data_IF_460618476658
#
_entry.id   IF_460618476658
#
_cell.length_a   1.000
_cell.length_b   1.000
_cell.length_c   1.000
_cell.angle_alpha   90.00
_cell.angle_beta   90.00
_cell.angle_gamma   90.00
#
_symmetry.space_group_name_H-M   'P 1'
#
loop_
_entity.id
_entity.type
_entity.pdbx_description
1 polymer ?
#
# COMPACT_ATOMS: atom_id res chain seq x y z
N UNK A 1 -13.79 7.17 -2.76
CA UNK A 1 -13.83 7.35 -1.44
C UNK A 1 -12.66 7.51 -0.79
N UNK A 2 -12.53 8.26 0.71
CA UNK A 2 -11.52 8.12 1.32
C UNK A 2 -11.17 7.68 2.76
N UNK A 3 -10.33 7.12 3.08
CA UNK A 3 -9.99 6.10 3.98
C UNK A 3 -8.41 7.15 4.63
N UNK A 4 -8.94 6.73 6.91
CA UNK A 4 -7.59 7.38 7.18
C UNK A 4 -8.03 6.13 8.25
N UNK A 5 -6.36 5.32 8.47
CA UNK A 5 -6.22 4.54 9.34
C UNK A 5 -4.91 4.85 10.08
N UNK A 6 -5.29 4.44 11.41
CA UNK A 6 -4.02 5.09 12.45
C UNK A 6 -3.70 4.04 13.45
N UNK A 7 -2.03 3.50 13.57
CA UNK A 7 -1.80 2.86 14.30
C UNK A 7 -0.35 3.41 14.95
N UNK A 8 -0.28 2.69 16.24
CA UNK A 8 0.96 3.03 16.79
C UNK A 8 1.83 1.70 17.57
N UNK A 9 3.21 2.29 16.96
CA UNK A 9 4.70 1.50 16.75
C UNK A 9 5.97 1.29 17.90
N UNK A 10 6.33 -0.04 18.65
CA UNK A 10 7.07 0.30 19.42
C UNK A 10 8.52 0.22 18.63
N UNK A 11 8.82 0.95 17.82
CA UNK A 11 9.60 1.24 17.01
C UNK A 11 9.92 2.33 16.82
N UNK A 12 11.51 3.00 16.14
CA UNK A 12 11.65 4.64 15.47
C UNK A 12 11.04 4.79 14.63
N UNK A 13 10.79 5.91 13.77
CA UNK A 13 10.23 5.86 12.18
C UNK A 13 11.53 5.65 11.52
N UNK A 14 12.89 5.68 11.90
CA UNK A 14 14.11 4.98 10.79
C UNK A 14 13.94 3.75 10.86
N UNK A 15 13.91 2.99 11.94
CA UNK A 15 13.29 1.44 11.91
C UNK A 15 12.20 1.47 10.94
N UNK A 16 11.43 1.61 10.68
CA UNK A 16 10.02 1.18 10.51
C UNK A 16 10.45 1.70 8.50
N UNK A 17 10.95 2.63 8.45
CA UNK A 17 11.08 2.93 7.11
C UNK A 17 12.20 2.47 6.49
N UNK A 18 13.37 1.95 7.11
CA UNK A 18 14.50 0.62 6.76
C UNK A 18 13.54 -0.77 6.40
N UNK A 19 12.46 -1.10 7.12
CA UNK A 19 12.06 -2.15 6.74
C UNK A 19 11.24 -2.43 5.58
N UNK A 20 10.42 -1.34 5.90
CA UNK A 20 9.38 -0.84 4.78
C UNK A 20 10.03 -0.37 3.29
N UNK A 21 11.54 0.03 2.88
CA UNK A 21 11.76 0.04 1.91
C UNK A 21 12.86 -1.02 1.65
N UNK A 22 13.05 -1.95 2.90
CA UNK A 22 13.89 -3.11 1.98
C UNK A 22 13.42 -4.24 1.14
N UNK A 23 13.68 -3.98 -0.42
CA UNK A 23 13.07 -5.14 -1.16
C UNK A 23 12.45 -6.11 -1.00
N UNK A 24 13.51 -7.05 -0.40
CA UNK A 24 13.06 -8.66 -0.21
C UNK A 24 11.95 -8.30 0.91
N UNK A 25 12.20 -7.69 1.62
CA UNK A 25 10.59 -7.66 3.18
C UNK A 25 9.91 -7.22 2.30
N UNK A 26 9.90 -6.45 1.50
CA UNK A 26 8.25 -5.89 0.22
C UNK A 26 7.81 -7.11 -0.62
N UNK A 27 9.20 -7.77 -0.81
CA UNK A 27 8.49 -8.93 -1.93
C UNK A 27 7.76 -10.26 -0.78
N UNK A 28 8.52 -10.28 0.40
CA UNK A 28 8.17 -11.06 1.56
C UNK A 28 6.97 -10.91 2.04
N UNK A 29 6.98 -9.74 2.27
CA UNK A 29 5.18 -8.88 3.06
C UNK A 29 3.83 -9.41 2.00
N UNK A 30 4.52 -9.21 0.41
CA UNK A 30 3.25 -9.61 -0.91
C UNK A 30 3.03 -11.13 -0.59
N UNK A 31 4.04 -11.79 -1.02
CA UNK A 31 3.82 -13.27 -1.26
C UNK A 31 3.72 -14.53 -0.33
N UNK A 32 3.97 -13.68 1.44
CA UNK A 32 4.04 -14.18 2.51
C UNK A 32 2.90 -14.38 3.13
N UNK A 33 2.62 -12.99 3.64
CA UNK A 33 1.22 -12.47 4.21
C UNK A 33 -0.05 -12.12 3.47
N UNK A 34 0.12 -10.77 2.48
CA UNK A 34 -0.82 -10.83 1.54
C UNK A 34 -1.39 -11.62 0.54
N UNK A 35 -0.66 -12.82 0.41
CA UNK A 35 -1.56 -13.73 -0.55
C UNK A 35 -1.20 -13.18 -1.79
N UNK A 36 -0.38 -12.03 -2.80
CA UNK A 36 0.20 -12.11 -3.55
C UNK A 36 0.70 -12.96 -4.34
N UNK A 37 -0.10 -13.63 -5.80
CA UNK A 37 0.12 -13.99 -6.33
C UNK A 37 1.66 -14.02 -7.31
N UNK A 38 2.37 -12.93 -7.56
CA UNK A 38 3.53 -12.11 -7.86
C UNK A 38 3.98 -11.16 -7.37
N UNK A 39 5.40 -11.06 -6.87
CA UNK A 39 5.51 -9.63 -6.28
C UNK A 39 7.13 -9.23 -6.82
N UNK A 40 7.59 -8.14 -7.09
CA UNK A 40 8.81 -7.82 -7.67
C UNK A 40 9.21 -6.05 -7.45
N UNK A 41 9.89 -5.63 -7.16
CA UNK A 41 10.39 -4.40 -6.99
C UNK A 41 11.31 -4.38 -8.12
N UNK A 42 10.41 -3.45 -9.20
CA UNK A 42 10.62 -3.27 -10.73
C UNK A 42 12.12 -1.84 -10.64
N UNK A 43 12.28 -1.06 -9.70
CA UNK A 43 12.85 -0.17 -9.27
C UNK A 43 13.02 0.54 -8.10
N UNK A 44 14.18 1.10 -7.39
CA UNK A 44 14.20 1.71 -6.40
C UNK A 44 15.39 2.99 -6.17
N UNK A 45 15.43 3.68 -6.75
CA UNK A 45 16.36 4.97 -6.96
C UNK A 45 16.47 5.68 -5.84
N UNK A 46 17.44 6.34 -5.28
CA UNK A 46 18.00 7.46 -3.98
C UNK A 46 17.90 6.02 -3.06
N UNK A 47 17.79 7.22 -1.62
CA UNK A 47 18.11 6.84 0.18
C UNK A 47 17.26 7.17 0.78
N UNK A 48 17.44 6.51 2.03
CA UNK A 48 16.15 7.20 3.31
C UNK A 48 16.99 8.23 3.70
N UNK A 49 18.16 9.03 3.20
CA UNK A 49 18.41 10.21 4.05
C UNK A 49 18.21 11.86 2.69
N UNK A 50 18.31 11.13 1.72
CA UNK A 50 17.86 12.06 0.30
C UNK A 50 16.51 12.35 -0.13
N UNK A 51 15.92 11.01 0.30
CA UNK A 51 14.67 10.63 -0.71
C UNK A 51 14.69 9.71 -1.10
N UNK A 52 13.69 9.11 -1.87
CA UNK A 52 13.45 7.34 -2.53
C UNK A 52 12.26 7.48 -3.22
N UNK A 53 12.72 6.67 -4.27
CA UNK A 53 11.37 6.20 -5.16
C UNK A 53 11.27 4.67 -5.58
N UNK A 54 10.17 4.17 -5.33
CA UNK A 54 10.40 3.02 -5.70
C UNK A 54 9.12 2.29 -6.17
N UNK A 55 9.24 1.98 -7.55
CA UNK A 55 8.23 0.77 -8.52
C UNK A 55 7.93 -0.58 -8.20
N UNK A 56 6.90 -1.07 -7.52
CA UNK A 56 6.46 -1.69 -6.94
C UNK A 56 5.71 -2.86 -7.74
N UNK A 57 5.39 -4.05 -8.57
CA UNK A 57 4.46 -4.59 -8.73
C UNK A 57 3.91 -5.69 -8.44
N UNK A 58 2.72 -6.11 -8.50
CA UNK A 58 2.50 -7.11 -7.69
C UNK A 58 0.66 -7.61 -8.00
N UNK A 59 0.81 -8.89 -8.41
CA UNK A 59 -0.49 -9.58 -8.80
C UNK A 59 -1.52 -10.06 -7.19
N UNK A 60 -2.68 -9.96 -7.94
CA UNK A 60 -3.62 -10.71 -6.31
C UNK A 60 -4.76 -11.34 -7.33
N UNK A 61 -5.14 -12.08 -6.96
CA UNK A 61 -6.92 -12.76 -6.67
C UNK A 61 -7.52 -12.70 -5.63
N UNK A 62 -7.82 -11.34 -5.18
CA UNK A 62 -8.94 -10.89 -3.86
C UNK A 62 -10.42 -11.50 -4.33
N UNK A 63 -11.16 -11.92 -3.38
CA UNK A 63 -12.41 -12.98 -3.37
C UNK A 63 -13.61 -11.15 -3.51
N UNK A 64 -13.69 -11.56 -5.26
CA UNK A 64 -14.55 -9.88 -5.54
C UNK A 64 -16.04 -10.38 -5.86
N UNK A 65 -16.92 -9.43 -5.64
CA UNK A 65 -17.99 -9.11 -6.29
C UNK A 65 -18.32 -9.40 -7.55
N UNK A 66 -19.27 -10.19 -8.26
CA UNK A 66 -19.84 -10.29 -9.77
C UNK A 66 -19.55 -9.15 -10.76
N UNK A 67 -19.93 -8.11 -10.10
CA UNK A 67 -19.69 -7.09 -11.03
C UNK A 67 -18.12 -6.26 -10.99
N UNK A 68 -17.48 -6.58 -10.18
CA UNK A 68 -15.75 -5.93 -9.66
C UNK A 68 -14.86 -6.69 -10.78
N UNK A 69 -15.52 -8.46 -10.76
CA UNK A 69 -14.91 -9.39 -11.54
C UNK A 69 -14.98 -9.10 -12.92
N UNK A 70 -15.84 -9.09 -13.40
CA UNK A 70 -16.54 -8.79 -14.89
C UNK A 70 -15.39 -7.78 -15.41
N UNK A 71 -15.18 -6.39 -14.20
CA UNK A 71 -14.59 -5.06 -14.84
C UNK A 71 -12.81 -5.84 -14.78
N UNK A 72 -12.39 -5.90 -13.98
CA UNK A 72 -10.95 -6.30 -13.58
C UNK A 72 -10.51 -7.91 -13.80
N UNK A 73 -11.41 -8.56 -14.05
CA UNK A 73 -11.06 -10.00 -14.47
C UNK A 73 -10.85 -10.46 -12.94
N UNK A 74 -10.15 -11.96 -12.97
CA UNK A 74 -10.33 -12.45 -11.59
C UNK A 74 -8.73 -12.32 -11.04
N UNK A 75 -7.71 -12.32 -11.65
CA UNK A 75 -5.92 -11.26 -11.18
C UNK A 75 -6.28 -9.56 -11.26
N UNK A 76 -5.97 -9.07 -10.73
CA UNK A 76 -5.26 -7.95 -10.84
C UNK A 76 -3.74 -7.43 -10.58
N UNK A 77 -3.28 -6.99 -11.47
CA UNK A 77 -1.62 -6.66 -11.28
C UNK A 77 -1.77 -5.23 -11.12
N UNK A 78 -0.86 -4.60 -9.94
CA UNK A 78 -1.02 -3.25 -9.85
C UNK A 78 0.75 -2.89 -10.05
N UNK A 79 0.38 -1.99 -10.22
CA UNK A 79 1.66 -0.99 -10.39
C UNK A 79 1.96 0.20 -9.07
N UNK A 80 2.79 -0.16 -7.83
CA UNK A 80 2.57 1.01 -7.07
C UNK A 80 3.75 2.01 -7.25
N UNK A 81 3.79 3.27 -6.92
CA UNK A 81 4.76 4.17 -7.05
C UNK A 81 4.67 5.01 -5.71
N UNK A 82 5.90 4.65 -4.88
CA UNK A 82 6.17 5.33 -4.02
C UNK A 82 7.44 6.65 -3.69
N UNK A 83 6.70 7.60 -3.03
CA UNK A 83 7.91 8.69 -2.75
C UNK A 83 8.25 8.94 -1.88
N UNK A 84 9.21 8.91 -1.08
CA UNK A 84 9.53 9.19 0.55
C UNK A 84 10.25 10.32 0.66
N UNK A 85 9.82 11.29 1.69
CA UNK A 85 10.32 12.19 1.60
C UNK A 85 10.85 12.40 3.27
N UNK A 86 12.13 12.51 3.48
CA UNK A 86 12.69 12.30 4.78
C UNK A 86 12.72 13.32 5.60
N UNK A 87 12.10 14.71 4.90
CA UNK A 87 11.97 15.86 5.63
C UNK A 87 11.04 15.72 6.59
N UNK A 88 9.81 15.28 6.14
CA UNK A 88 8.60 14.88 6.83
C UNK A 88 8.56 13.72 7.19
N UNK A 89 9.16 13.01 6.87
CA UNK A 89 8.85 11.32 7.60
C UNK A 89 7.56 10.55 6.48
N UNK A 90 6.98 11.21 5.76
CA UNK A 90 5.85 10.66 4.98
C UNK A 90 6.07 9.83 3.64
N UNK A 91 5.43 8.93 2.87
CA UNK A 91 5.48 7.83 2.03
C UNK A 91 4.24 8.32 1.32
N UNK A 92 4.59 8.73 0.22
CA UNK A 92 3.11 9.59 -0.98
C UNK A 92 3.50 8.02 -2.08
N UNK A 93 1.76 7.57 -2.02
CA UNK A 93 2.33 6.74 -3.52
C UNK A 93 0.95 6.34 -4.18
N UNK A 94 1.06 6.12 -5.25
CA UNK A 94 -0.23 5.82 -6.09
C UNK A 94 -0.39 4.64 -6.33
N UNK A 95 -1.40 3.76 -6.73
CA UNK A 95 -1.65 2.41 -7.37
C UNK A 95 -1.99 2.25 -8.48
N UNK A 96 -1.66 2.00 -9.33
CA UNK A 96 -2.41 1.61 -10.96
C UNK A 96 -2.71 0.57 -11.44
N UNK A 97 -4.09 0.07 -11.40
CA UNK A 97 -4.28 -1.50 -12.14
C UNK A 97 -3.65 -1.67 -13.69
N UNK A 98 -3.25 -2.77 -14.10
CA UNK A 98 -3.42 -3.11 -14.89
C UNK A 98 -4.45 -3.02 -15.97
N UNK A 99 -5.37 -3.11 -15.20
CA UNK A 99 -6.96 -2.89 -16.28
C UNK A 99 -7.81 -2.14 -15.85
N UNK A 100 -8.44 -1.13 -16.78
CA UNK A 100 -9.09 0.40 -16.41
C UNK A 100 -8.14 1.75 -15.51
N UNK A 101 -7.27 1.97 -15.82
CA UNK A 101 -5.87 2.16 -15.03
C UNK A 101 -6.54 3.26 -15.75
N UNK A 102 -7.12 4.12 -16.73
CA UNK A 102 -7.76 5.62 -17.32
C UNK A 102 -8.94 6.03 -16.42
N UNK A 103 -9.35 5.10 -15.72
CA UNK A 103 -10.73 5.26 -15.09
C UNK A 103 -10.51 5.18 -13.60
N UNK A 104 -9.63 4.49 -13.04
CA UNK A 104 -9.03 4.03 -11.17
C UNK A 104 -8.10 4.92 -11.12
N UNK A 105 -8.43 5.86 -10.69
CA UNK A 105 -7.64 6.57 -9.87
C UNK A 105 -7.43 6.16 -7.94
N UNK A 106 -6.34 6.24 -7.84
CA UNK A 106 -5.76 5.50 -6.22
C UNK A 106 -4.61 6.52 -5.71
N UNK A 107 -4.85 6.83 -4.91
CA UNK A 107 -3.84 7.60 -3.92
C UNK A 107 -3.49 7.76 -2.84
N UNK A 108 -2.23 7.94 -1.95
CA UNK A 108 -2.70 7.65 -0.81
C UNK A 108 -1.11 7.82 0.00
N UNK A 109 -0.77 8.02 1.51
CA UNK A 109 0.41 8.47 2.05
C UNK A 109 0.08 7.97 3.47
N UNK A 110 1.74 7.65 3.73
CA UNK A 110 1.77 6.63 4.88
C UNK A 110 2.34 7.86 5.77
N UNK A 111 2.39 8.63 6.85
CA UNK A 111 3.06 9.79 7.79
C UNK A 111 3.64 8.97 8.93
N UNK A 112 4.63 9.26 9.14
CA UNK A 112 4.99 8.81 10.64
C UNK A 112 5.43 10.25 11.72
N UNK A 113 4.41 10.30 12.68
CA UNK A 113 5.36 10.53 13.67
C UNK A 113 5.86 10.39 15.15
N UNK A 114 6.41 10.83 15.88
CA UNK A 114 6.99 10.59 17.29
C UNK A 114 6.12 10.89 18.31
N UNK A 115 5.60 10.50 19.24
CA UNK A 115 4.58 11.25 20.34
C UNK A 115 5.08 10.42 21.72
N UNK A 116 5.54 10.80 22.36
CA UNK A 116 6.43 10.25 23.74
C UNK A 116 6.53 9.06 23.80
N UNK A 117 7.78 8.72 23.48
CA UNK A 117 8.63 7.89 22.75
C UNK A 117 8.60 6.76 22.24
N UNK A 118 6.55 6.62 21.37
CA UNK A 118 6.44 5.85 20.13
C UNK A 118 6.45 6.44 19.02
N UNK A 119 6.08 5.56 17.75
CA UNK A 119 6.01 5.95 16.48
C UNK A 119 4.53 5.97 16.16
N UNK A 120 3.83 7.09 15.63
CA UNK A 120 2.58 6.53 15.27
C UNK A 120 2.54 6.90 13.87
N UNK A 121 2.00 5.43 13.27
CA UNK A 121 1.23 6.00 11.71
C UNK A 121 0.09 6.59 11.22
N UNK A 122 0.11 7.07 10.22
CA UNK A 122 -0.89 7.55 9.69
C UNK A 122 -1.08 7.25 8.26
N UNK A 123 -1.92 5.91 8.09
CA UNK A 123 -2.20 5.72 6.54
C UNK A 123 -3.33 6.47 5.95
N UNK A 124 -3.51 6.64 5.13
CA UNK A 124 -4.79 7.63 4.12
C UNK A 124 -4.65 6.80 2.64
N UNK A 125 -5.67 7.05 2.24
CA UNK A 125 -6.27 6.43 1.03
C UNK A 125 -7.37 7.14 0.59
N UNK A 126 -6.75 7.75 -1.02
CA UNK A 126 -7.92 8.06 -1.66
C UNK A 126 -8.15 7.45 -2.98
N UNK A 127 -9.59 7.16 -3.35
CA UNK A 127 -10.13 5.95 -4.65
C UNK A 127 -10.85 6.89 -5.25
N UNK A 128 -10.38 7.31 -6.50
CA UNK A 128 -12.07 7.41 -7.80
C UNK A 128 -11.89 6.74 -8.69
N UNK A 129 -13.48 6.33 -8.76
CA UNK A 129 -13.74 5.17 -9.82
C UNK A 129 -14.60 5.57 -10.69
N UNK A 130 -14.07 6.06 -12.45
CA UNK A 130 -15.06 6.50 -12.99
C UNK A 130 -15.71 5.49 -13.99
N UNK A 131 -16.17 4.73 -13.49
CA UNK A 131 -16.64 3.82 -14.47
C UNK A 131 -18.35 3.95 -14.65
N UNK A 132 -18.90 4.25 -14.76
CA UNK A 132 -20.64 4.16 -15.27
C UNK A 132 -21.33 3.01 -14.51
N UNK A 133 -22.03 3.16 -13.54
CA UNK A 133 -22.81 2.23 -13.21
C UNK A 133 -22.28 1.33 -12.52
N UNK A 134 -21.01 1.29 -11.98
CA UNK A 134 -20.13 0.14 -10.76
C UNK A 134 -18.81 1.64 -9.95
N UNK A 135 -18.76 2.47 -10.48
CA UNK A 135 -17.93 3.26 -9.40
C UNK A 135 -18.40 3.31 -8.37
N UNK A 136 -19.10 3.41 -7.32
CA UNK A 136 -19.42 3.25 -5.86
C UNK A 136 -19.16 1.72 -5.78
N UNK A 137 -19.58 1.09 -6.43
CA UNK A 137 -19.27 -0.79 -5.93
C UNK A 137 -17.56 -0.93 -5.82
N UNK A 138 -17.13 -0.45 -6.68
CA UNK A 138 -16.00 -0.57 -7.10
C UNK A 138 -14.66 0.34 -5.91
N UNK A 139 -15.14 1.43 -5.63
CA UNK A 139 -14.43 2.47 -4.30
C UNK A 139 -14.62 1.53 -2.98
N UNK A 140 -16.45 0.75 -2.78
CA UNK A 140 -16.29 0.00 -1.61
C UNK A 140 -15.33 -1.17 -1.34
N UNK A 141 -14.99 -1.79 -2.70
CA UNK A 141 -14.78 -2.82 -2.57
C UNK A 141 -12.60 -2.75 -2.21
N UNK A 142 -12.27 -1.54 -3.12
CA UNK A 142 -10.97 -0.84 -2.62
C UNK A 142 -10.68 -0.78 -1.26
N UNK A 143 -11.62 0.19 -0.71
CA UNK A 143 -12.25 0.19 0.84
C UNK A 143 -11.49 -0.84 1.91
N UNK A 144 -12.26 -1.71 1.36
CA UNK A 144 -12.54 -3.38 2.38
C UNK A 144 -11.25 -3.79 1.89
N UNK A 145 -10.52 -3.59 0.60
CA UNK A 145 -9.50 -4.74 0.21
C UNK A 145 -7.91 -3.52 1.13
N UNK A 146 -8.16 -2.56 1.27
CA UNK A 146 -7.33 -1.43 1.50
C UNK A 146 -7.42 -1.50 3.17
N UNK A 147 -8.16 -1.85 4.02
CA UNK A 147 -8.44 -1.80 5.06
C UNK A 147 -8.13 -3.27 6.16
N UNK A 148 -7.83 -4.48 5.23
CA UNK A 148 -7.90 -6.06 5.18
C UNK A 148 -6.45 -6.15 5.27
N UNK A 149 -5.52 -5.55 4.11
CA UNK A 149 -4.56 -5.47 3.69
C UNK A 149 -3.50 -4.90 4.62
N UNK A 150 -3.79 -3.54 4.83
CA UNK A 150 -3.13 -2.82 6.04
C UNK A 150 -2.99 -3.28 7.07
N UNK A 151 -4.40 -3.91 7.71
CA UNK A 151 -4.33 -4.88 9.27
C UNK A 151 -3.29 -5.76 9.20
N UNK A 152 -3.25 -6.67 8.29
CA UNK A 152 -2.43 -7.87 7.85
C UNK A 152 -0.86 -7.59 8.11
N UNK A 153 -0.74 -5.91 7.22
CA UNK A 153 0.53 -5.75 6.44
C UNK A 153 1.36 -5.26 8.26
N UNK A 154 0.42 -4.65 8.96
CA UNK A 154 0.75 -4.11 10.46
C UNK A 154 1.89 -4.58 11.10
N UNK A 155 0.22 -6.44 11.65
CA UNK A 155 0.86 -7.45 11.76
C UNK A 155 2.29 -8.23 11.43
N UNK A 156 2.15 -8.43 10.49
CA UNK A 156 3.47 -9.01 10.09
C UNK A 156 4.87 -8.41 10.00
N UNK A 157 4.61 -6.51 9.69
CA UNK A 157 5.83 -5.96 10.20
C UNK A 157 6.55 -5.15 11.67
N UNK A 158 4.97 -5.49 12.56
CA UNK A 158 5.68 -5.71 14.20
C UNK A 158 6.59 -7.25 14.42
N UNK A 159 5.78 -8.19 13.75
CA UNK A 159 6.57 -9.43 14.03
C UNK A 159 8.28 -9.22 13.49
N UNK A 160 8.53 -8.64 12.49
CA UNK A 160 10.17 -8.34 11.91
C UNK A 160 10.41 -6.94 13.20
N UNK A 161 9.94 -5.98 13.62
CA UNK A 161 10.60 -5.04 14.24
C UNK A 161 10.36 -5.21 15.29
N UNK A 162 9.23 -5.70 16.12
CA UNK A 162 8.84 -5.51 17.98
C UNK A 162 9.43 -7.24 18.32
N UNK A 163 8.99 -8.50 17.20
CA UNK A 163 9.86 -9.35 17.69
C UNK A 163 11.08 -10.12 18.25
#
# INVERSE_FOLDING_TARGET
>A
MKLSLVYGWDCTPEAFWALYFDPEFAVRLHLECLGSTSAEVESQEGDLTTGLVRTLRYGQRPPMPGPVRKIFGEEVVTTEVSTYDPTSSTTTFTMTPGTMADKTHIEGAIALTRESGSTVETFSLDARVKIFGAGPIVERFIEHQAREMQGKSVLFMRGELEG
#
